data_IF_472711384903
#
_entry.id   IF_472711384903
#
_cell.length_a   1.000
_cell.length_b   1.000
_cell.length_c   1.000
_cell.angle_alpha   90.00
_cell.angle_beta   90.00
_cell.angle_gamma   90.00
#
_symmetry.space_group_name_H-M   'P 1'
#
loop_
_entity.id
_entity.type
_entity.pdbx_description
1 polymer ?
#
# COMPACT_ATOMS: atom_id res chain seq x y z
N UNK A 1 16.05 16.16 6.55
CA UNK A 1 16.33 15.44 7.29
C UNK A 1 15.23 13.86 6.50
N UNK A 2 15.83 12.90 6.16
CA UNK A 2 15.02 11.95 6.53
C UNK A 2 13.62 11.30 7.28
N UNK A 3 12.07 11.70 6.96
CA UNK A 3 11.76 11.09 8.22
C UNK A 3 10.35 9.88 6.99
N UNK A 4 10.01 8.73 7.73
CA UNK A 4 9.79 8.21 7.24
C UNK A 4 8.34 7.58 8.24
N UNK A 5 7.46 7.58 8.08
CA UNK A 5 5.95 7.09 8.97
C UNK A 5 5.70 5.97 8.05
N UNK A 6 4.94 5.24 8.37
CA UNK A 6 5.11 3.60 7.86
C UNK A 6 3.54 3.19 8.82
N UNK A 7 2.36 2.56 8.48
CA UNK A 7 1.10 2.20 9.25
C UNK A 7 1.37 0.67 8.00
N UNK A 8 1.44 -0.49 8.28
CA UNK A 8 0.81 -1.62 7.35
C UNK A 8 0.37 -2.51 8.64
N UNK A 9 -0.89 -3.23 7.66
CA UNK A 9 -1.69 -4.31 8.68
C UNK A 9 -1.16 -5.77 7.36
N UNK A 10 -0.75 -6.71 8.61
CA UNK A 10 -0.76 -7.90 7.72
C UNK A 10 -1.44 -8.87 8.04
N UNK A 11 -2.47 -9.64 7.20
CA UNK A 11 -3.56 -10.81 7.36
C UNK A 11 -2.92 -12.11 7.73
N UNK A 12 -3.24 -12.95 8.44
CA UNK A 12 -2.25 -14.47 8.06
C UNK A 12 -2.84 -15.41 7.01
N UNK A 13 -2.83 -16.53 6.91
CA UNK A 13 -3.02 -17.43 5.84
C UNK A 13 -4.51 -18.07 6.13
N UNK A 14 -5.27 -17.46 7.04
CA UNK A 14 -6.64 -17.91 7.19
C UNK A 14 -7.99 -17.10 6.19
N UNK A 15 -6.94 -15.81 5.55
CA UNK A 15 -7.84 -15.33 4.18
C UNK A 15 -7.07 -14.88 3.20
N UNK A 16 -7.68 -14.79 2.10
CA UNK A 16 -6.81 -14.75 1.10
C UNK A 16 -6.77 -13.00 0.94
N UNK A 17 -7.68 -12.44 1.71
CA UNK A 17 -7.78 -10.74 1.78
C UNK A 17 -6.26 -10.06 1.69
N UNK A 18 -6.22 -8.97 0.38
CA UNK A 18 -5.04 -8.29 0.95
C UNK A 18 -4.84 -7.22 2.43
N UNK A 19 -3.55 -6.95 2.04
CA UNK A 19 -2.69 -6.56 3.26
C UNK A 19 -3.14 -4.64 2.83
N UNK A 20 -3.16 -3.84 4.12
CA UNK A 20 -3.04 -2.33 3.76
C UNK A 20 -1.54 -2.51 4.20
N UNK A 21 -1.21 -0.85 3.40
CA UNK A 21 -0.52 -0.09 3.53
C UNK A 21 -0.36 1.39 3.48
N UNK A 22 0.02 2.06 4.17
CA UNK A 22 0.22 3.66 4.16
C UNK A 22 1.42 4.20 4.45
N UNK A 23 2.09 4.37 3.67
CA UNK A 23 3.31 5.10 4.16
C UNK A 23 4.17 6.67 3.56
N UNK A 24 4.74 7.63 4.29
CA UNK A 24 4.85 8.87 4.29
C UNK A 24 6.42 9.24 3.77
N UNK A 25 7.24 9.32 3.35
CA UNK A 25 8.63 9.48 2.97
C UNK A 25 8.60 10.96 2.65
N UNK A 26 9.85 11.35 3.71
CA UNK A 26 9.89 12.66 3.81
C UNK A 26 11.40 12.75 3.55
N UNK A 27 11.46 13.86 2.58
CA UNK A 27 12.75 14.05 2.23
C UNK A 27 13.60 15.08 2.04
N UNK A 28 12.53 16.14 2.12
CA UNK A 28 12.80 17.85 2.24
C UNK A 28 11.80 18.27 2.81
N UNK A 29 11.43 19.39 3.55
CA UNK A 29 10.09 19.89 3.74
C UNK A 29 9.00 19.91 3.08
N UNK A 30 9.10 20.27 1.57
CA UNK A 30 8.88 20.33 0.50
C UNK A 30 8.36 19.19 0.06
N UNK A 31 9.12 18.22 0.44
CA UNK A 31 9.02 16.98 -0.70
C UNK A 31 8.41 15.74 -0.03
N UNK A 32 7.19 14.99 -0.22
CA UNK A 32 6.84 13.84 0.14
C UNK A 32 6.19 12.98 -1.19
N UNK A 33 6.76 11.69 -0.73
CA UNK A 33 5.88 10.31 -1.48
C UNK A 33 5.53 9.39 -0.04
N UNK A 34 4.24 9.69 -1.07
CA UNK A 34 3.39 8.57 -0.23
C UNK A 34 2.79 7.73 -0.84
N UNK A 35 2.95 6.48 -0.35
CA UNK A 35 2.44 5.29 -1.09
C UNK A 35 1.17 4.75 -0.08
N UNK A 36 -0.07 4.36 -0.77
CA UNK A 36 -1.31 4.02 0.03
C UNK A 36 -1.89 3.42 -0.84
N UNK A 37 -2.15 1.42 -0.86
CA UNK A 37 -2.35 0.71 -1.14
C UNK A 37 -2.86 -0.98 -0.39
N UNK A 38 -3.91 -1.38 -1.04
CA UNK A 38 -4.09 -2.78 -0.18
C UNK A 38 -3.56 -3.69 -1.38
N UNK A 39 -2.21 -3.95 -0.99
CA UNK A 39 -1.38 -5.07 -1.40
C UNK A 39 -1.79 -6.68 -1.15
N UNK A 40 -1.83 -6.87 -2.71
CA UNK A 40 -2.44 -8.63 -3.29
C UNK A 40 -1.64 -9.39 -2.62
N UNK A 41 -2.13 -10.37 -2.23
CA UNK A 41 -1.48 -11.44 -1.90
C UNK A 41 -1.90 -13.13 -2.76
N UNK A 42 -2.71 -12.49 -3.72
CA UNK A 42 -2.53 -13.77 -4.65
C UNK A 42 -1.91 -13.12 -5.79
N UNK A 43 -1.27 -13.75 -6.85
CA UNK A 43 -1.09 -13.36 -8.73
C UNK A 43 -2.37 -13.03 -8.76
N UNK A 44 -1.98 -11.81 -9.57
CA UNK A 44 -3.32 -11.16 -10.26
C UNK A 44 -3.97 -11.47 -11.39
N UNK A 45 -2.40 -12.18 -11.95
CA UNK A 45 -2.64 -12.51 -13.72
C UNK A 45 -3.64 -13.91 -13.16
N UNK A 46 -3.22 -14.73 -12.40
CA UNK A 46 -3.73 -16.30 -12.25
C UNK A 46 -4.96 -16.09 -11.82
N UNK A 47 -5.86 -15.50 -10.70
CA UNK A 47 -6.76 -14.70 -9.93
C UNK A 47 -7.56 -13.86 -10.68
N UNK A 48 -7.91 -13.33 -12.09
CA UNK A 48 -8.79 -12.72 -12.11
C UNK A 48 -10.05 -12.11 -11.70
N UNK A 49 -10.72 -13.26 -10.92
CA UNK A 49 -11.59 -13.20 -9.60
C UNK A 49 -11.42 -12.07 -8.55
N UNK A 50 -10.09 -12.15 -7.83
CA UNK A 50 -9.21 -11.73 -6.88
C UNK A 50 -9.30 -10.18 -7.17
N UNK A 51 -8.75 -9.87 -8.33
CA UNK A 51 -8.71 -8.32 -8.85
C UNK A 51 -10.20 -8.00 -8.96
N UNK A 52 -11.10 -8.60 -9.60
CA UNK A 52 -12.78 -8.28 -9.65
C UNK A 52 -12.96 -7.71 -8.01
N UNK A 53 -13.05 -8.84 -7.28
CA UNK A 53 -13.78 -8.61 -5.56
C UNK A 53 -13.13 -7.57 -5.45
N UNK A 54 -11.14 -7.42 -5.06
CA UNK A 54 -11.04 -6.52 -4.40
C UNK A 54 -10.44 -5.06 -4.93
N UNK A 55 -10.41 -4.88 -5.99
CA UNK A 55 -10.05 -3.81 -6.93
C UNK A 55 -10.61 -3.29 -7.71
N UNK A 56 -11.74 -3.99 -8.49
CA UNK A 56 -12.54 -3.42 -9.78
C UNK A 56 -14.34 -3.17 -8.97
N UNK A 57 -14.91 -3.85 -8.13
CA UNK A 57 -15.63 -3.78 -7.12
C UNK A 57 -15.60 -2.90 -6.69
N UNK A 58 -14.76 -2.18 -5.98
CA UNK A 58 -14.28 -1.51 -4.90
C UNK A 58 -13.54 0.32 -5.08
N UNK A 59 -13.48 0.74 -4.80
CA UNK A 59 -13.74 2.88 -4.46
C UNK A 59 -11.97 3.13 -5.30
N UNK A 60 -11.17 1.74 -4.69
CA UNK A 60 -9.56 2.24 -4.37
C UNK A 60 -8.95 3.39 -5.75
N UNK A 61 -9.65 3.03 -6.80
CA UNK A 61 -8.81 3.96 -7.94
C UNK A 61 -9.45 4.79 -7.98
N UNK A 62 -10.49 5.07 -7.57
CA UNK A 62 -11.18 6.37 -7.26
C UNK A 62 -9.92 7.39 -6.91
N UNK A 63 -9.49 6.95 -5.94
CA UNK A 63 -8.81 7.84 -4.89
C UNK A 63 -7.68 8.34 -5.48
N UNK A 64 -6.93 7.38 -6.10
CA UNK A 64 -5.92 7.62 -7.25
C UNK A 64 -6.23 8.62 -7.83
N UNK A 65 -6.83 8.49 -8.87
CA UNK A 65 -7.21 9.59 -9.46
C UNK A 65 -7.55 11.03 -9.32
N UNK A 66 -8.02 11.13 -7.97
CA UNK A 66 -8.65 12.31 -7.37
C UNK A 66 -7.71 13.21 -6.84
N UNK A 67 -6.26 12.06 -6.43
CA UNK A 67 -5.31 12.59 -6.09
C UNK A 67 -4.25 13.48 -6.89
N UNK A 68 -4.62 12.59 -7.88
CA UNK A 68 -4.06 12.80 -9.25
C UNK A 68 -3.94 14.12 -9.73
N UNK A 69 -5.55 14.94 -9.51
CA UNK A 69 -5.73 15.87 -10.18
C UNK A 69 -5.52 17.06 -9.43
N UNK A 70 -4.80 16.95 -8.14
CA UNK A 70 -4.71 17.76 -7.56
C UNK A 70 -3.71 18.85 -7.83
N UNK A 71 -3.21 19.93 -7.57
CA UNK A 71 -1.79 20.33 -8.02
C UNK A 71 -0.32 20.39 -6.94
N UNK A 72 0.73 20.29 -7.60
CA UNK A 72 1.19 19.42 -6.55
C UNK A 72 1.64 18.32 -6.61
N UNK A 73 0.44 17.61 -7.07
CA UNK A 73 0.99 15.50 -6.74
C UNK A 73 0.87 15.48 -8.17
N UNK A 74 2.18 14.47 -8.67
CA UNK A 74 2.57 13.93 -9.41
C UNK A 74 2.78 11.81 -8.81
N UNK A 75 2.70 11.30 -10.34
CA UNK A 75 3.36 9.44 -9.98
C UNK A 75 4.48 10.07 -9.69
N UNK A 76 4.80 9.21 -8.56
CA UNK A 76 6.15 8.23 -8.09
C UNK A 76 6.27 7.04 -8.54
N UNK A 77 7.64 6.87 -9.31
CA UNK A 77 8.35 5.90 -9.76
C UNK A 77 9.06 5.43 -8.61
N UNK A 78 8.64 3.76 -8.11
CA UNK A 78 10.16 3.64 -7.20
C UNK A 78 11.62 3.12 -7.71
N UNK A 79 12.50 3.23 -7.78
CA UNK A 79 13.72 2.58 -8.43
C UNK A 79 13.58 1.17 -7.85
N UNK A 80 13.11 0.58 -7.29
CA UNK A 80 13.22 -0.71 -7.25
C UNK A 80 11.96 -1.32 -7.47
N UNK A 81 12.46 -2.54 -8.53
CA UNK A 81 11.16 -3.17 -9.27
C UNK A 81 10.51 -4.27 -8.66
N UNK A 82 11.13 -4.62 -7.26
CA UNK A 82 10.30 -5.23 -6.32
C UNK A 82 9.12 -4.70 -6.08
N UNK A 83 9.61 -3.32 -5.11
CA UNK A 83 8.26 -2.60 -4.42
C UNK A 83 7.32 -2.17 -5.70
N UNK A 84 7.64 -1.97 -6.88
CA UNK A 84 6.79 -1.63 -8.00
C UNK A 84 5.81 -3.16 -8.26
N UNK A 85 6.17 -4.05 -8.60
CA UNK A 85 5.66 -5.61 -8.51
C UNK A 85 4.97 -6.54 -7.28
N UNK A 86 5.17 -5.33 -5.77
CA UNK A 86 4.32 -6.16 -4.86
C UNK A 86 2.94 -4.91 -4.80
N UNK A 87 2.98 -3.88 -5.80
CA UNK A 87 1.54 -3.09 -5.45
C UNK A 87 0.34 -3.62 -6.06
N UNK A 88 -1.04 -3.33 -5.89
CA UNK A 88 -2.17 -3.80 -6.67
C UNK A 88 -1.93 -2.48 -7.78
N UNK A 89 -2.90 -2.49 -8.73
CA UNK A 89 -3.40 -1.75 -9.75
C UNK A 89 -3.82 -0.89 -9.52
N UNK A 90 -4.41 -0.39 -8.35
CA UNK A 90 -4.95 0.57 -7.50
C UNK A 90 -4.17 1.64 -7.06
N UNK A 91 -2.73 1.18 -6.23
CA UNK A 91 -2.22 2.16 -5.85
C UNK A 91 -1.82 3.23 -6.11
N UNK A 92 -1.72 4.09 -4.86
CA UNK A 92 -1.39 5.65 -4.83
C UNK A 92 0.11 5.73 -4.58
N UNK A 93 0.96 5.24 -5.16
CA UNK A 93 2.26 5.77 -5.78
C UNK A 93 2.61 7.39 -5.91
N UNK A 94 2.85 8.33 -4.58
CA UNK A 94 2.25 9.65 -5.81
C UNK A 94 3.78 10.14 -4.64
N UNK A 95 3.89 11.31 -5.43
CA UNK A 95 5.11 12.56 -5.03
C UNK A 95 4.37 14.21 -4.90
N UNK A 96 4.46 14.23 -3.75
CA UNK A 96 4.11 15.67 -3.30
C UNK A 96 5.41 16.49 -3.43
N UNK A 97 5.28 17.75 -4.57
CA UNK A 97 6.45 18.41 -4.81
C UNK A 97 5.77 19.91 -4.92
N UNK A 98 5.59 20.70 -3.88
CA UNK A 98 5.31 22.33 -3.28
C UNK A 98 6.14 23.21 -3.12
N UNK A 99 5.79 24.64 -3.53
CA UNK A 99 6.70 25.24 -3.17
C UNK A 99 6.90 25.51 -1.52
N UNK A 100 5.34 25.91 -0.94
CA UNK A 100 5.18 26.29 0.22
C UNK A 100 4.58 25.28 1.25
N UNK A 101 5.24 25.20 2.18
CA UNK A 101 5.27 24.37 3.40
C UNK A 101 3.36 24.13 3.66
N UNK A 102 2.77 25.56 3.85
CA UNK A 102 1.32 25.38 4.29
C UNK A 102 0.72 24.66 3.17
N UNK A 103 1.31 24.55 1.73
CA UNK A 103 0.14 24.13 0.74
C UNK A 103 0.50 22.51 0.60
N UNK A 104 1.90 21.90 1.22
CA UNK A 104 1.63 20.89 1.83
C UNK A 104 0.61 20.08 3.14
N UNK A 105 0.75 20.92 3.63
CA UNK A 105 0.17 20.63 4.77
C UNK A 105 -1.74 20.53 4.56
N UNK A 106 -1.68 21.46 3.62
CA UNK A 106 -3.38 21.67 3.10
C UNK A 106 -3.88 20.51 2.26
N UNK A 107 -2.63 20.05 1.19
CA UNK A 107 -2.89 18.58 0.21
C UNK A 107 -3.01 17.78 1.65
N UNK A 108 -2.14 17.82 2.10
CA UNK A 108 -1.99 16.43 3.39
C UNK A 108 -3.55 16.04 4.24
N UNK A 109 -3.70 17.38 4.77
CA UNK A 109 -5.16 17.46 5.91
C UNK A 109 -6.33 17.13 4.85
N UNK A 110 -6.01 18.22 3.17
CA UNK A 110 -8.02 17.85 2.49
C UNK A 110 -7.86 16.75 1.54
N UNK A 111 -6.88 16.58 0.61
CA UNK A 111 -6.75 15.96 -0.17
C UNK A 111 -6.30 14.33 0.51
N UNK A 112 -5.05 14.05 0.59
CA UNK A 112 -4.54 12.77 1.21
C UNK A 112 -5.28 11.93 2.51
N UNK A 113 -5.45 12.62 3.56
CA UNK A 113 -6.16 11.86 4.59
C UNK A 113 -7.35 11.35 4.63
N UNK A 114 -8.28 12.34 3.77
CA UNK A 114 -9.96 11.87 3.33
C UNK A 114 -9.61 10.46 2.44
N UNK A 115 -8.87 10.34 1.62
CA UNK A 115 -8.30 9.30 0.87
C UNK A 115 -7.48 7.45 1.71
N UNK A 116 -6.56 8.51 2.59
CA UNK A 116 -6.06 6.79 3.43
C UNK A 116 -7.52 6.63 4.34
N UNK A 117 -7.89 7.41 4.59
CA UNK A 117 -9.49 7.11 5.43
C UNK A 117 -9.75 5.67 4.76
N UNK A 118 -10.50 6.32 3.87
CA UNK A 118 -11.22 5.81 2.73
C UNK A 118 -10.68 4.44 2.51
N UNK A 119 -9.52 4.24 1.84
CA UNK A 119 -8.72 3.08 1.76
C UNK A 119 -8.78 2.35 3.06
N UNK A 120 -8.55 2.54 3.93
CA UNK A 120 -8.72 1.82 5.70
C UNK A 120 -9.80 1.26 5.57
N UNK A 121 -10.50 1.95 5.68
CA UNK A 121 -12.46 1.66 6.01
C UNK A 121 -12.63 0.43 5.41
N UNK A 122 -12.04 0.73 3.61
CA UNK A 122 -12.56 -0.26 2.77
C UNK A 122 -11.98 -1.80 3.12
N UNK A 123 -10.51 -1.06 3.56
CA UNK A 123 -9.87 -2.71 4.33
C UNK A 123 -10.66 -3.36 5.68
N UNK A 124 -10.83 -2.32 6.39
CA UNK A 124 -11.75 -2.97 7.90
C UNK A 124 -13.07 -3.53 7.50
N UNK A 125 -13.63 -3.25 6.52
CA UNK A 125 -15.19 -3.26 6.11
C UNK A 125 -14.88 -4.67 4.98
N UNK A 126 -13.98 -5.32 3.86
CA UNK A 126 -13.99 -5.54 3.60
C UNK A 126 -12.54 -7.04 3.07
N UNK A 127 -11.59 -6.77 3.81
CA UNK A 127 -10.74 -7.31 4.53
C UNK A 127 -10.24 -8.07 5.54
N UNK A 128 -10.99 -7.28 6.45
CA UNK A 128 -10.53 -7.62 7.81
C UNK A 128 -11.54 -8.19 8.51
N UNK A 129 -12.83 -8.32 7.97
CA UNK A 129 -13.99 -8.55 9.13
C UNK A 129 -14.24 -10.22 9.17
N UNK A 130 -14.55 -10.33 10.10
CA UNK A 130 -14.45 -11.67 10.64
C UNK A 130 -15.99 -12.35 10.12
N UNK A 131 -16.53 -11.82 9.25
CA UNK A 131 -17.71 -12.33 8.41
C UNK A 131 -17.47 -13.63 7.38
N UNK A 132 -16.24 -13.24 7.19
CA UNK A 132 -15.33 -14.12 5.90
C UNK A 132 -14.81 -15.37 6.10
N UNK A 133 -14.89 -15.50 7.79
CA UNK A 133 -14.66 -17.06 8.55
C UNK A 133 -14.72 -17.95 7.88
N UNK A 134 -16.06 -18.05 7.59
CA UNK A 134 -17.21 -18.68 6.99
C UNK A 134 -16.21 -19.56 5.45
N UNK A 135 -15.24 -19.14 5.07
CA UNK A 135 -15.25 -19.04 3.59
C UNK A 135 -13.45 -20.02 4.01
N UNK A 136 -13.51 -21.55 4.33
CA UNK A 136 -12.89 -22.20 4.61
C UNK A 136 -12.17 -22.05 3.05
N UNK A 137 -10.45 -21.50 3.71
CA UNK A 137 -9.26 -21.54 3.01
C UNK A 137 -9.00 -23.04 2.54
N UNK A 138 -8.68 -23.46 1.12
CA UNK A 138 -8.24 -24.87 0.88
C UNK A 138 -6.70 -25.19 1.31
N UNK A 139 -6.48 -26.30 1.56
CA UNK A 139 -4.90 -26.54 2.18
C UNK A 139 -4.12 -25.74 1.11
N UNK A 140 -3.97 -25.94 -0.50
CA UNK A 140 -3.18 -25.43 -1.11
C UNK A 140 -3.03 -24.39 -1.56
N UNK A 141 -3.70 -23.33 -1.06
CA UNK A 141 -4.32 -22.24 -1.48
C UNK A 141 -3.78 -21.00 -0.19
N UNK A 142 -3.87 -22.06 1.10
CA UNK A 142 -3.58 -21.50 2.43
C UNK A 142 -1.87 -21.83 2.29
N UNK A 143 -1.34 -22.65 1.66
CA UNK A 143 0.04 -22.97 1.73
C UNK A 143 1.00 -22.23 0.54
N UNK A 144 0.25 -21.75 -0.68
CA UNK A 144 0.50 -20.71 -1.70
C UNK A 144 0.96 -19.53 -0.82
N UNK A 145 -0.09 -19.00 -0.41
CA UNK A 145 -0.32 -17.67 0.76
C UNK A 145 1.07 -17.25 1.12
N UNK A 146 1.02 -18.68 2.48
CA UNK A 146 2.21 -18.49 3.28
C UNK A 146 3.49 -18.30 2.75
N UNK A 147 3.15 -19.20 1.67
CA UNK A 147 4.68 -19.39 0.77
C UNK A 147 4.89 -17.86 0.28
N UNK A 148 3.97 -17.11 -0.85
CA UNK A 148 3.83 -15.90 -0.98
C UNK A 148 4.60 -14.42 -0.21
N UNK A 149 3.66 -14.90 0.87
CA UNK A 149 3.74 -13.84 2.27
C UNK A 149 5.41 -13.85 3.06
N UNK A 150 5.63 -15.42 2.83
CA UNK A 150 7.38 -15.04 3.99
C UNK A 150 8.31 -14.79 2.89
N UNK A 151 7.91 -15.33 1.59
CA UNK A 151 8.88 -14.11 -0.02
C UNK A 151 8.69 -12.91 0.14
N UNK A 152 7.53 -12.21 0.17
CA UNK A 152 7.58 -10.74 0.34
C UNK A 152 8.17 -10.31 1.60
N UNK A 153 7.70 -10.64 2.27
CA UNK A 153 8.41 -10.19 4.03
C UNK A 153 9.84 -10.23 4.17
N UNK A 154 10.58 -11.56 4.06
CA UNK A 154 11.69 -11.59 3.77
C UNK A 154 12.59 -10.55 2.99
N UNK A 155 12.05 -10.17 1.47
CA UNK A 155 13.05 -9.25 0.62
C UNK A 155 12.33 -8.05 0.96
N UNK A 156 11.25 -7.42 1.22
CA UNK A 156 11.51 -6.26 1.99
C UNK A 156 12.83 -6.08 2.98
N UNK A 157 12.51 -7.30 4.05
CA UNK A 157 13.92 -7.21 5.10
C UNK A 157 15.26 -6.74 4.58
N UNK A 158 15.75 -7.66 3.73
CA UNK A 158 16.83 -7.51 2.91
C UNK A 158 16.97 -6.46 2.45
N UNK A 159 16.22 -5.72 1.61
CA UNK A 159 16.05 -4.49 0.87
C UNK A 159 16.36 -3.28 1.57
N UNK A 160 15.21 -3.26 2.85
CA UNK A 160 14.71 -1.69 3.44
C UNK A 160 15.85 -1.94 4.60
N UNK A 161 15.80 -3.08 5.53
CA UNK A 161 16.16 -2.82 6.71
C UNK A 161 17.74 -3.06 6.99
N UNK A 162 18.10 -4.56 6.46
CA UNK A 162 19.75 -4.99 6.40
C UNK A 162 20.85 -4.00 5.57
N UNK A 163 20.04 -3.13 4.52
CA UNK A 163 21.08 -2.42 3.62
C UNK A 163 20.97 -1.20 4.41
N UNK A 164 20.10 -0.31 5.07
CA UNK A 164 19.85 1.02 5.56
C UNK A 164 20.19 0.63 6.85
N UNK A 165 19.99 0.06 7.68
CA UNK A 165 19.24 0.09 9.17
C UNK A 165 20.85 -0.15 10.07
N UNK A 166 21.90 -0.83 9.91
CA UNK A 166 23.26 -0.48 10.01
C UNK A 166 23.77 0.92 9.98
N UNK A 167 23.87 1.11 8.60
CA UNK A 167 24.41 2.39 7.80
C UNK A 167 23.53 3.72 8.96
N UNK A 168 22.04 3.83 9.22
CA UNK A 168 21.46 4.41 10.27
C UNK A 168 21.58 4.73 11.45
N UNK A 169 22.05 3.26 12.04
CA UNK A 169 22.07 3.24 13.57
C UNK A 169 23.02 2.55 14.21
N UNK A 170 23.85 2.07 13.53
CA UNK A 170 25.26 1.39 13.51
C UNK A 170 25.33 0.13 14.20
#
# INVERSE_FOLDING_TARGET
SLNITTISTFLNSSTRAPNFTFEVIQSSPTSLVIILDLLPRKDLVLHPEYIKEFYQDTALESHRQSLLKVPGIKPYVSPSLFVRSGFSPAVSVLKLDVEEEERLEEIMRDHVSPAAKDVLMVWLERCAREEDEKRVMGEEEKRELERRDKSFRKKNVEDDLELKFPRMFG
#
